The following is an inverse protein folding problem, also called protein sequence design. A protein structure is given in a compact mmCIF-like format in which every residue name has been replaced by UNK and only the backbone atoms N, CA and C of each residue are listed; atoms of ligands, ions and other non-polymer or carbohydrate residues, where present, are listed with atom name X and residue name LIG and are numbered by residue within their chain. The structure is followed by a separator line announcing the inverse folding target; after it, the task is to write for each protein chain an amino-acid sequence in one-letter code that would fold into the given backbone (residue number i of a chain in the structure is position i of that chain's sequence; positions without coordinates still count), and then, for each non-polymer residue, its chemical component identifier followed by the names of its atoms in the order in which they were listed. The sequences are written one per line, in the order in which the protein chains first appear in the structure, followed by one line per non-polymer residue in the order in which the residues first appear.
data_IF_730787803089
#
_entry.id   IF_730787803089
#
_cell.length_a   1.000
_cell.length_b   1.000
_cell.length_c   1.000
_cell.angle_alpha   90.00
_cell.angle_beta   90.00
_cell.angle_gamma   90.00
#
_symmetry.space_group_name_H-M   'P 1'
#
loop_
_entity.id
_entity.type
_entity.pdbx_description
1 polymer ?
#
# COMPACT_ATOMS: atom_id res chain seq x y z
N UNK A 1 -22.43 -15.82 -14.97
CA UNK A 1 -20.77 -16.11 -15.26
C UNK A 1 -20.32 -15.09 -13.77
N UNK A 2 -20.12 -15.86 -12.96
CA UNK A 2 -20.26 -15.84 -11.60
C UNK A 2 -18.11 -16.00 -11.18
N UNK A 3 -17.53 -16.38 -12.43
CA UNK A 3 -16.67 -17.26 -12.61
C UNK A 3 -15.10 -17.39 -12.64
N UNK A 4 -14.61 -16.48 -11.96
CA UNK A 4 -13.05 -16.07 -11.42
C UNK A 4 -12.79 -15.45 -10.57
N UNK A 5 -13.54 -14.31 -10.22
CA UNK A 5 -12.77 -13.26 -9.14
C UNK A 5 -13.57 -14.06 -7.54
N UNK A 6 -14.58 -15.00 -7.97
CA UNK A 6 -15.21 -15.48 -6.80
C UNK A 6 -14.74 -16.68 -5.99
N UNK A 7 -13.76 -17.37 -6.65
CA UNK A 7 -12.91 -18.94 -6.19
C UNK A 7 -11.68 -18.47 -5.50
N UNK A 8 -11.00 -17.61 -4.85
CA UNK A 8 -9.03 -17.21 -4.49
C UNK A 8 -8.75 -18.18 -4.42
N UNK A 9 -9.11 -19.34 -4.25
CA UNK A 9 -8.03 -20.68 -4.09
C UNK A 9 -8.27 -21.46 -5.65
N UNK A 10 -8.55 -20.77 -6.60
CA UNK A 10 -8.51 -21.60 -8.12
C UNK A 10 -7.47 -20.37 -8.71
N UNK A 11 -6.57 -20.67 -9.30
CA UNK A 11 -5.57 -19.53 -10.81
C UNK A 11 -6.81 -20.36 -11.58
N UNK A 12 -6.42 -18.78 -12.29
CA UNK A 12 -7.01 -18.72 -13.46
C UNK A 12 -6.38 -18.11 -15.17
N UNK A 13 -6.28 -19.26 -15.97
CA UNK A 13 -5.50 -19.03 -16.91
C UNK A 13 -6.24 -18.00 -17.85
N UNK A 14 -5.95 -16.67 -18.08
CA UNK A 14 -6.13 -15.90 -19.49
C UNK A 14 -5.49 -16.04 -20.71
N UNK A 15 -6.47 -16.61 -21.54
CA UNK A 15 -5.43 -16.74 -23.21
C UNK A 15 -5.09 -15.00 -23.57
N UNK A 16 -3.81 -15.57 -23.93
CA UNK A 16 -3.31 -14.55 -24.86
C UNK A 16 -3.98 -14.43 -26.23
N UNK A 17 -3.20 -13.39 -26.80
CA UNK A 17 -3.40 -13.82 -28.72
C UNK A 17 -1.42 -13.92 -28.52
N UNK A 18 -1.32 -14.21 -30.11
CA UNK A 18 -0.62 -14.46 -30.35
C UNK A 18 1.14 -13.23 -30.44
N UNK A 19 0.27 -12.21 -29.67
CA UNK A 19 1.27 -11.39 -29.37
C UNK A 19 1.56 -10.78 -27.83
N UNK A 20 1.02 -12.15 -27.10
CA UNK A 20 1.03 -12.34 -25.30
C UNK A 20 0.24 -10.85 -24.92
N UNK A 21 -0.77 -10.52 -25.91
CA UNK A 21 -2.18 -9.97 -25.26
C UNK A 21 -3.21 -10.40 -24.68
N UNK A 22 -3.46 -9.78 -23.55
CA UNK A 22 -4.92 -10.96 -23.14
C UNK A 22 -6.13 -10.49 -24.18
N UNK A 23 -6.87 -11.73 -24.65
CA UNK A 23 -7.68 -11.35 -25.48
C UNK A 23 -8.83 -10.87 -24.86
N UNK A 24 -9.11 -9.86 -25.57
CA UNK A 24 -10.47 -8.86 -25.20
C UNK A 24 -11.53 -9.83 -25.06
N UNK A 25 -12.10 -10.44 -25.47
CA UNK A 25 -13.20 -11.50 -25.06
C UNK A 25 -13.22 -12.75 -23.87
N UNK A 26 -11.84 -12.64 -23.18
CA UNK A 26 -11.25 -13.17 -21.75
C UNK A 26 -12.24 -12.71 -20.99
N UNK A 27 -13.09 -13.67 -19.93
CA UNK A 27 -13.48 -13.01 -19.11
C UNK A 27 -13.29 -12.27 -17.84
N UNK A 28 -11.77 -12.12 -17.84
CA UNK A 28 -11.25 -11.34 -17.11
C UNK A 28 -11.23 -9.62 -17.34
N UNK A 29 -10.72 -9.87 -19.22
CA UNK A 29 -10.96 -8.19 -19.48
C UNK A 29 -12.30 -7.77 -20.01
N UNK A 30 -13.20 -8.77 -20.29
CA UNK A 30 -14.31 -8.44 -20.69
C UNK A 30 -15.25 -7.66 -19.23
N UNK A 31 -15.28 -8.39 -18.09
CA UNK A 31 -16.07 -8.10 -16.77
C UNK A 31 -15.32 -7.81 -15.58
N UNK A 32 -14.07 -7.75 -15.67
CA UNK A 32 -13.56 -7.03 -14.40
C UNK A 32 -12.13 -5.92 -14.52
N UNK A 33 -12.73 -4.96 -15.12
CA UNK A 33 -12.20 -3.80 -14.82
C UNK A 33 -12.08 -2.93 -13.45
N UNK A 34 -11.22 -3.91 -12.61
CA UNK A 34 -10.87 -2.91 -11.30
C UNK A 34 -9.15 -2.85 -11.67
N UNK A 35 -9.44 -2.05 -10.93
CA UNK A 35 -7.68 -0.60 -10.01
C UNK A 35 -7.33 -1.75 -9.58
N UNK A 36 -7.45 -1.96 -8.28
CA UNK A 36 -7.49 -2.62 -7.29
C UNK A 36 -8.14 -3.97 -6.97
N UNK A 37 -7.93 -4.76 -6.20
CA UNK A 37 -8.62 -5.89 -5.77
C UNK A 37 -8.68 -6.37 -4.33
N UNK A 38 -8.23 -5.39 -3.51
CA UNK A 38 -8.34 -5.54 -2.04
C UNK A 38 -9.68 -4.45 -1.80
N UNK A 39 -9.91 -3.69 -2.60
CA UNK A 39 -11.42 -2.69 -2.75
C UNK A 39 -11.61 -2.24 -4.11
N UNK A 40 -12.78 -3.27 -4.79
CA UNK A 40 -12.98 -3.25 -6.25
C UNK A 40 -13.88 -2.37 -6.71
N UNK A 41 -14.54 -1.30 -5.38
CA UNK A 41 -15.63 -0.42 -5.62
C UNK A 41 -14.88 0.73 -5.53
N UNK A 42 -13.43 0.94 -5.16
CA UNK A 42 -12.54 2.10 -5.23
C UNK A 42 -12.25 2.77 -6.94
N UNK A 43 -12.86 3.26 -7.19
CA UNK A 43 -12.66 3.85 -8.92
C UNK A 43 -12.03 5.55 -8.66
N UNK A 44 -11.77 5.54 -8.01
CA UNK A 44 -10.74 7.28 -7.66
C UNK A 44 -9.28 6.55 -7.49
N UNK A 45 -8.46 6.63 -8.56
CA UNK A 45 -7.44 7.08 -8.60
C UNK A 45 -7.07 8.44 -8.54
N UNK A 46 -6.21 8.53 -7.16
CA UNK A 46 -5.48 9.99 -6.37
C UNK A 46 -4.36 10.16 -7.37
N UNK A 47 -3.98 11.50 -6.96
CA UNK A 47 -3.01 12.25 -7.74
C UNK A 47 -1.60 12.25 -6.52
N UNK A 48 -0.65 12.73 -6.99
CA UNK A 48 0.61 12.60 -6.16
C UNK A 48 0.20 13.36 -4.80
N UNK A 49 0.49 12.82 -4.30
CA UNK A 49 0.54 13.71 -2.98
C UNK A 49 -1.21 14.04 -2.11
N UNK A 50 -1.87 13.37 -3.25
CA UNK A 50 -3.31 13.72 -2.81
C UNK A 50 -4.00 12.64 -1.99
N UNK A 51 -4.84 13.02 -0.86
CA UNK A 51 -5.40 12.06 -0.22
C UNK A 51 -6.69 11.45 -0.61
N UNK A 52 -6.63 9.96 -0.70
CA UNK A 52 -7.81 9.87 -1.21
C UNK A 52 -8.79 9.36 0.18
N UNK A 53 -10.34 9.32 -0.03
CA UNK A 53 -10.65 9.10 1.71
C UNK A 53 -12.09 8.51 1.02
N UNK A 54 -12.16 7.25 0.34
CA UNK A 54 -13.20 6.36 -0.07
C UNK A 54 -12.98 5.63 0.52
N UNK A 55 -14.03 5.17 1.39
CA UNK A 55 -13.74 3.61 2.39
C UNK A 55 -13.66 2.64 1.56
N UNK A 56 -12.79 1.60 2.42
CA UNK A 56 -11.86 0.29 1.96
C UNK A 56 -13.64 -0.87 2.21
N UNK A 57 -14.16 -1.13 0.88
CA UNK A 57 -14.64 -2.49 1.38
C UNK A 57 -13.74 -3.81 0.67
N UNK A 58 -13.59 -4.22 2.09
CA UNK A 58 -12.57 -5.50 2.02
C UNK A 58 -12.89 -6.55 1.01
N UNK A 59 -12.28 -6.80 0.12
CA UNK A 59 -12.70 -8.11 -0.82
C UNK A 59 -12.19 -9.62 -0.45
N UNK A 60 -12.37 -10.67 -0.50
CA UNK A 60 -11.63 -11.95 -0.38
C UNK A 60 -10.34 -11.90 -1.04
N UNK A 61 -9.68 -11.02 -1.51
CA UNK A 61 -8.73 -10.92 -1.98
C UNK A 61 -7.88 -9.56 -1.19
N UNK A 62 -7.95 -9.01 -0.03
CA UNK A 62 -7.38 -8.64 0.88
C UNK A 62 -6.20 -9.81 1.65
N UNK A 63 -5.05 -8.85 1.90
CA UNK A 63 -4.47 -9.74 2.48
C UNK A 63 -4.80 -9.80 4.07
N UNK A 64 -5.32 -9.12 4.45
CA UNK A 64 -5.73 -8.68 6.41
C UNK A 64 -7.04 -9.86 6.89
N UNK A 65 -6.18 -9.74 7.94
CA UNK A 65 -6.87 -11.01 9.19
C UNK A 65 -8.47 -10.73 9.29
N UNK A 66 -9.67 -11.36 9.27
CA UNK A 66 -11.08 -10.86 9.75
C UNK A 66 -11.22 -9.93 10.60
N UNK A 67 -12.01 -8.86 10.00
CA UNK A 67 -11.97 -7.42 11.15
C UNK A 67 -11.16 -6.56 10.95
N UNK A 68 -10.11 -6.81 9.83
CA UNK A 68 -8.94 -5.59 9.12
C UNK A 68 -9.25 -5.64 7.58
N UNK A 69 -8.95 -4.27 7.67
CA UNK A 69 -8.47 -4.29 6.17
C UNK A 69 -7.44 -3.52 5.61
N UNK A 70 -6.45 -3.72 4.02
CA UNK A 70 -5.44 -2.86 3.78
C UNK A 70 -6.19 -1.63 3.83
N UNK A 71 -5.46 -0.48 4.18
CA UNK A 71 -5.63 0.80 5.07
C UNK A 71 -5.77 1.67 3.51
N UNK A 72 -6.89 2.62 3.49
CA UNK A 72 -6.57 3.89 2.59
C UNK A 72 -5.37 4.84 3.05
N UNK A 73 -5.17 5.45 1.77
CA UNK A 73 -3.72 5.98 2.10
C UNK A 73 -4.26 7.57 3.13
N UNK A 74 -5.00 7.95 3.08
CA UNK A 74 -5.88 8.50 4.63
C UNK A 74 -5.35 8.20 5.95
N UNK A 75 -4.96 6.86 5.47
CA UNK A 75 -4.67 6.65 7.25
C UNK A 75 -3.84 6.54 7.67
N UNK A 76 -2.62 7.04 7.02
CA UNK A 76 -1.37 7.87 7.10
C UNK A 76 -1.26 8.87 6.91
N UNK A 77 -1.76 10.13 6.93
CA UNK A 77 -1.93 11.21 7.01
C UNK A 77 -1.90 11.58 8.59
N UNK A 78 -1.69 10.67 9.30
CA UNK A 78 -1.44 11.76 10.43
C UNK A 78 -0.30 11.53 11.35
N UNK A 79 1.08 10.87 10.18
CA UNK A 79 2.22 10.53 10.15
C UNK A 79 3.25 12.28 9.68
N UNK A 80 2.43 13.03 9.04
CA UNK A 80 3.40 14.44 8.70
C UNK A 80 1.83 14.74 9.41
N UNK A 81 2.71 16.38 10.11
CA UNK A 81 1.87 17.49 10.71
C UNK A 81 0.74 17.78 9.68
N UNK A 82 1.33 17.67 8.05
CA UNK A 82 0.07 18.52 7.34
C UNK A 82 -0.55 17.51 6.76
N UNK A 83 -0.49 16.54 6.99
CA UNK A 83 -1.37 14.77 5.95
C UNK A 83 -0.96 15.08 4.51
N UNK A 84 0.52 15.40 4.34
CA UNK A 84 1.41 15.02 2.92
C UNK A 84 3.03 14.68 3.00
N UNK A 85 3.32 14.37 2.04
CA UNK A 85 4.34 13.85 1.79
C UNK A 85 5.47 15.10 2.15
N UNK A 86 6.59 14.51 2.83
CA UNK A 86 7.56 15.62 3.34
C UNK A 86 7.50 16.69 4.60
N UNK A 87 6.02 16.24 5.25
CA UNK A 87 5.48 17.32 6.14
C UNK A 87 6.23 17.37 7.04
N UNK A 88 6.14 17.66 8.27
CA UNK A 88 6.93 17.56 9.35
C UNK A 88 6.64 16.06 10.18
N UNK A 89 7.51 15.63 10.57
CA UNK A 89 7.79 14.31 10.55
C UNK A 89 6.58 14.05 11.87
N UNK A 90 5.37 13.05 12.50
CA UNK A 90 5.24 13.01 13.60
C UNK A 90 5.43 11.54 14.64
N UNK A 91 6.74 11.81 14.70
CA UNK A 91 7.78 10.81 14.88
C UNK A 91 7.71 10.75 16.75
N UNK A 92 8.44 9.85 18.00
CA UNK A 92 8.70 9.84 19.24
C UNK A 92 10.40 10.06 18.69
N UNK A 93 11.07 10.91 18.20
CA UNK A 93 12.41 10.95 18.26
C UNK A 93 13.26 9.78 17.76
N UNK A 94 12.46 9.43 16.44
CA UNK A 94 13.18 8.44 15.48
C UNK A 94 13.80 9.21 14.21
N UNK A 95 13.45 10.41 14.35
CA UNK A 95 13.99 11.25 13.19
C UNK A 95 15.48 11.58 13.09
N UNK A 96 15.87 10.96 13.85
CA UNK A 96 17.67 10.70 13.66
C UNK A 96 17.68 9.65 14.11
N UNK A 97 19.13 9.55 12.94
CA UNK A 97 19.77 8.37 12.81
C UNK A 97 19.68 7.22 13.27
N UNK A 98 20.37 7.49 14.65
CA UNK A 98 21.08 6.59 16.21
C UNK A 98 19.37 6.01 16.13
N UNK A 99 17.98 6.57 16.83
CA UNK A 99 17.38 6.52 17.23
C UNK A 99 16.72 5.47 16.33
N UNK A 100 16.43 5.99 14.85
CA UNK A 100 16.05 5.38 13.74
C UNK A 100 16.62 3.54 13.52
N UNK A 101 17.81 3.79 13.57
CA UNK A 101 18.35 2.61 13.41
C UNK A 101 18.14 1.68 14.60
N UNK A 102 17.92 2.05 15.99
CA UNK A 102 18.03 1.64 17.26
C UNK A 102 16.41 0.61 17.02
N UNK A 103 15.65 1.60 16.18
CA UNK A 103 14.20 1.34 16.19
C UNK A 103 13.78 0.26 15.24
N UNK A 104 15.09 -0.16 14.18
CA UNK A 104 14.49 -0.48 12.95
C UNK A 104 13.31 0.51 11.94
N UNK A 105 13.42 1.55 12.42
CA UNK A 105 12.53 2.20 11.33
C UNK A 105 11.57 3.79 12.49
N UNK A 106 10.51 3.88 12.17
CA UNK A 106 9.91 5.06 12.76
C UNK A 106 9.41 4.58 14.07
N UNK A 107 9.21 5.51 15.15
CA UNK A 107 8.08 5.63 16.10
C UNK A 107 6.85 6.69 16.14
N UNK A 108 5.80 6.21 15.53
CA UNK A 108 4.75 7.40 15.48
C UNK A 108 3.92 7.52 16.34
N UNK A 109 3.70 8.52 16.74
CA UNK A 109 2.46 9.17 17.41
C UNK A 109 1.17 8.79 17.08
N UNK A 110 0.13 8.12 17.89
CA UNK A 110 -1.34 7.89 17.50
C UNK A 110 -2.33 8.57 17.67
N UNK A 111 -1.74 9.68 18.52
CA UNK A 111 -2.72 10.96 18.69
C UNK A 111 -2.24 12.21 18.92
N UNK A 112 -2.71 13.34 19.03
CA UNK A 112 -2.36 14.58 19.26
C UNK A 112 -1.92 14.49 20.61
N UNK A 113 -2.37 13.94 21.86
CA UNK A 113 -2.20 14.36 22.97
C UNK A 113 -0.28 13.16 23.00
N UNK A 114 -0.24 12.75 22.48
CA UNK A 114 1.03 12.10 22.42
C UNK A 114 1.34 11.35 23.89
N UNK A 115 0.46 10.34 23.75
CA UNK A 115 0.58 9.48 25.01
C UNK A 115 0.49 7.74 24.47
N UNK A 116 0.06 8.05 22.98
CA UNK A 116 -0.04 6.11 22.38
C UNK A 116 0.91 6.23 21.32
N UNK A 117 1.93 5.56 20.97
CA UNK A 117 2.78 5.15 20.22
C UNK A 117 2.58 4.00 18.66
N UNK A 118 2.87 3.91 18.08
CA UNK A 118 3.16 2.68 16.47
C UNK A 118 4.19 2.79 16.04
N UNK A 119 5.06 1.81 16.19
CA UNK A 119 5.96 1.60 15.06
C UNK A 119 5.97 0.99 13.66
N UNK A 120 6.83 1.75 13.06
CA UNK A 120 6.34 1.42 11.65
C UNK A 120 8.17 0.82 11.19
N UNK A 121 8.45 -0.75 10.72
CA UNK A 121 9.47 -1.00 10.81
C UNK A 121 9.85 -0.50 9.27
N UNK A 122 11.41 -0.10 8.85
CA UNK A 122 11.87 -0.26 7.87
C UNK A 122 12.34 -1.19 7.26
N UNK A 123 11.24 -2.21 6.66
CA UNK A 123 11.73 -3.31 6.23
C UNK A 123 12.31 -3.33 4.79
N UNK A 124 12.12 -2.31 3.88
CA UNK A 124 12.99 -2.27 2.96
C UNK A 124 11.80 -2.84 1.77
N UNK A 125 12.12 -3.50 0.49
CA UNK A 125 11.49 -3.92 -0.24
C UNK A 125 12.04 -5.15 -1.33
N UNK A 126 10.98 -5.89 -1.75
CA UNK A 126 11.77 -7.18 -2.86
C UNK A 126 11.61 -6.57 -4.03
N UNK A 127 12.39 -6.29 -5.30
CA UNK A 127 12.11 -5.82 -6.48
C UNK A 127 11.81 -6.45 -7.11
N UNK A 128 11.00 -6.37 -8.52
CA UNK A 128 10.14 -7.40 -9.11
C UNK A 128 11.30 -8.45 -10.22
N UNK A 129 12.40 -7.55 -10.33
CA UNK A 129 13.21 -8.66 -11.41
C UNK A 129 14.20 -10.02 -11.05
N UNK A 130 14.17 -9.88 -9.81
CA UNK A 130 15.26 -10.74 -9.24
C UNK A 130 14.51 -11.67 -7.79
N UNK A 131 13.49 -10.59 -7.23
CA UNK A 131 13.19 -10.64 -5.51
C UNK A 131 13.74 -10.36 -4.79
N UNK A 132 15.03 -9.60 -4.73
CA UNK A 132 15.76 -9.29 -3.98
C UNK A 132 15.54 -8.38 -3.38
N UNK A 133 16.01 -8.68 -2.26
CA UNK A 133 15.86 -7.75 -0.53
C UNK A 133 16.44 -6.41 -0.70
N UNK A 134 15.97 -5.26 -0.45
CA UNK A 134 16.81 -4.18 -0.60
C UNK A 134 16.39 -2.90 0.31
N UNK A 135 17.06 -2.30 0.74
CA UNK A 135 17.28 -1.03 2.00
C UNK A 135 16.28 -1.43 3.34
N UNK A 136 16.95 -2.94 3.51
CA UNK A 136 16.42 -3.42 5.28
C UNK A 136 16.96 -2.64 6.04
N UNK A 137 16.32 -1.77 6.86
CA UNK A 137 16.54 -0.75 8.54
C UNK A 137 17.04 0.70 7.86
N UNK A 138 16.75 0.71 6.40
CA UNK A 138 17.13 2.49 6.34
C UNK A 138 15.68 2.35 5.57
N UNK A 139 15.06 2.14 4.74
CA UNK A 139 13.79 2.38 4.26
C UNK A 139 12.54 1.89 4.62
N UNK A 140 11.49 2.22 4.40
CA UNK A 140 9.99 1.24 4.21
C UNK A 140 8.50 1.96 3.23
N UNK A 141 8.02 0.73 2.65
CA UNK A 141 7.40 0.94 1.96
C UNK A 141 6.41 0.25 2.28
N UNK A 142 4.87 0.70 2.34
CA UNK A 142 3.45 -0.08 2.66
C UNK A 142 2.32 0.40 1.85
N UNK A 143 1.85 -0.99 0.96
CA UNK A 143 0.79 -0.96 0.78
C UNK A 143 -0.65 0.02 0.82
N UNK A 144 -1.23 0.57 0.70
CA UNK A 144 -2.30 1.08 0.58
C UNK A 144 -3.69 0.55 -0.78
N UNK A 145 -5.07 0.39 0.08
CA UNK A 145 -5.60 -0.18 -1.03
C UNK A 145 -6.72 0.86 -1.87
N UNK A 146 -6.10 2.17 -2.17
CA UNK A 146 -6.16 3.08 -3.19
C UNK A 146 -5.76 2.95 -4.36
N UNK A 147 -6.67 2.67 -5.51
CA UNK A 147 -5.78 2.31 -6.88
C UNK A 147 -5.67 3.97 -7.03
N UNK A 148 -4.08 3.88 -7.86
CA UNK A 148 -3.68 4.55 -8.78
C UNK A 148 -3.60 4.63 -10.32
N UNK A 149 -2.44 4.28 -11.19
CA UNK A 149 -2.27 3.85 -12.55
C UNK A 149 -1.59 2.40 -12.90
N UNK A 150 -1.65 1.85 -13.84
CA UNK A 150 -1.08 0.73 -14.43
C UNK A 150 0.33 0.23 -14.04
N UNK A 151 1.38 1.22 -13.95
CA UNK A 151 2.83 1.06 -13.11
C UNK A 151 2.78 1.08 -12.01
N UNK A 152 2.25 2.07 -11.24
CA UNK A 152 1.78 2.44 -9.76
C UNK A 152 0.83 2.14 -8.90
N UNK A 153 1.09 1.48 -8.02
CA UNK A 153 0.15 1.81 -6.95
C UNK A 153 0.60 2.13 -5.71
N UNK A 154 -0.53 2.89 -4.96
CA UNK A 154 -0.52 3.60 -3.86
C UNK A 154 -0.15 3.19 -2.41
N UNK A 155 1.38 3.55 -1.79
CA UNK A 155 2.09 3.62 -0.52
C UNK A 155 1.97 4.45 0.62
N UNK A 156 2.62 4.20 1.74
CA UNK A 156 3.67 5.08 2.37
C UNK A 156 4.88 4.41 2.66
N UNK A 157 5.65 5.80 2.54
CA UNK A 157 6.69 5.80 2.47
C UNK A 157 7.43 6.24 3.92
N UNK A 158 8.59 5.78 4.36
CA UNK A 158 9.44 6.25 5.50
C UNK A 158 10.89 5.88 5.04
N UNK A 159 11.85 7.12 5.67
CA UNK A 159 13.08 6.87 5.80
C UNK A 159 13.55 8.23 6.86
N UNK A 160 15.06 7.46 7.37
CA UNK A 160 14.93 8.60 8.33
C UNK A 160 15.19 9.95 8.44
N UNK A 161 14.83 10.74 7.73
CA UNK A 161 14.55 12.26 7.65
C UNK A 161 13.15 12.55 6.61
N UNK A 162 12.69 11.57 6.71
CA UNK A 162 11.29 11.75 5.05
C UNK A 162 10.31 10.74 5.61
N UNK A 163 8.99 11.42 5.73
CA UNK A 163 7.51 10.15 5.60
C UNK A 163 6.98 11.10 3.96
N UNK A 164 6.38 9.70 3.86
CA UNK A 164 5.57 9.91 2.70
C UNK A 164 4.23 9.27 2.46
N UNK A 165 3.13 10.22 3.38
CA UNK A 165 1.75 9.14 3.88
C UNK A 165 1.34 9.23 2.38
N UNK A 166 1.81 9.75 1.43
CA UNK A 166 0.33 9.63 0.18
C UNK A 166 1.47 9.21 -0.83
N UNK A 167 2.33 8.51 -1.34
CA UNK A 167 3.62 7.78 -2.16
C UNK A 167 2.73 7.27 -2.97
N UNK A 168 3.52 6.92 -4.16
CA UNK A 168 3.32 6.11 -5.34
C UNK A 168 4.62 5.01 -5.77
N UNK A 169 4.51 4.02 -5.81
CA UNK A 169 5.11 3.20 -6.02
C UNK A 169 5.02 1.84 -6.80
N UNK A 170 6.00 1.35 -7.64
CA UNK A 170 6.39 0.29 -8.56
C UNK A 170 5.05 -0.66 -8.25
N UNK A 171 4.45 -1.28 -8.74
CA UNK A 171 3.01 -2.16 -8.49
C UNK A 171 3.71 -3.70 -8.14
N UNK A 172 4.69 -4.05 -8.61
CA UNK A 172 5.74 -5.47 -9.22
C UNK A 172 6.17 -5.43 -8.16
N UNK A 173 6.40 -4.43 -6.86
CA UNK A 173 7.34 -4.45 -6.05
C UNK A 173 6.61 -5.38 -4.85
N UNK A 174 7.52 -6.02 -3.94
CA UNK A 174 7.08 -6.73 -2.44
C UNK A 174 7.28 -5.83 -1.53
N UNK A 175 6.24 -4.83 -1.08
CA UNK A 175 6.11 -3.87 0.00
C UNK A 175 5.03 -4.56 1.43
N UNK A 176 5.55 -3.78 2.37
CA UNK A 176 4.63 -4.37 3.58
C UNK A 176 3.44 -4.19 3.96
N UNK A 177 2.35 -4.69 4.25
CA UNK A 177 0.86 -3.98 4.38
C UNK A 177 0.48 -3.89 6.16
N UNK A 178 -0.17 -2.42 6.46
CA UNK A 178 -0.23 -2.91 7.93
C UNK A 178 -1.53 -2.80 7.99
N UNK A 179 -2.45 -3.59 8.33
CA UNK A 179 -3.98 -3.86 8.55
C UNK A 179 -4.42 -3.03 9.46
N UNK A 180 -5.52 -2.04 9.18
CA UNK A 180 -6.73 -1.38 9.88
C UNK A 180 -8.05 -2.01 10.28
N UNK A 181 -8.14 -1.72 11.49
CA UNK A 181 -9.53 -1.88 11.81
C UNK A 181 -10.73 -1.86 10.71
N UNK A 182 -11.85 -2.45 10.46
CA UNK A 182 -12.62 -2.10 9.54
C UNK A 182 -13.91 -1.80 10.41
#
# INVERSE_FOLDING_TARGET
MQNIIQNPGFFYTTGTNAAGVINTNAGLTKYYYFYNLWSINNRTASNPNQVNNTPVVKTIYDPSPVGFSVPSNAAFTGFTANGLNEGTMNVNGTDVQAAYTANYGHVFWTNSSRNATIGFPAFGYRDSKYGAWFYGGSKGDYWSADPNDVNNGCVMGIQVDKVYPLYRNVRTYGFAVRPVAE
#
